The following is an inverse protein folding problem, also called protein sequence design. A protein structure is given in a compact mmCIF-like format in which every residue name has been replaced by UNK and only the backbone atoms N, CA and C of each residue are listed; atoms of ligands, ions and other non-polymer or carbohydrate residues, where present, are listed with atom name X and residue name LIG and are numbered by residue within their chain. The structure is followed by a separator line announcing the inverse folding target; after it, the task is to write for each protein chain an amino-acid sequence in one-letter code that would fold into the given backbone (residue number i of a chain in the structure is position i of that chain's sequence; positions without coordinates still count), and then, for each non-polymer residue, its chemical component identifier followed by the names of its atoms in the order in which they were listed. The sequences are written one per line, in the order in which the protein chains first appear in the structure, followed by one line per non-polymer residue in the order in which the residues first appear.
data_IF_058601876741
#
_entry.id   IF_058601876741
#
_cell.length_a   1.000
_cell.length_b   1.000
_cell.length_c   1.000
_cell.angle_alpha   90.00
_cell.angle_beta   90.00
_cell.angle_gamma   90.00
#
_symmetry.space_group_name_H-M   'P 1'
#
loop_
_entity.id
_entity.type
_entity.pdbx_description
1 polymer ?
#
# COMPACT_ATOMS: atom_id res chain seq x y z
N UNK A 1 30.77 -15.82 -43.50
CA UNK A 1 30.65 -15.99 -42.24
C UNK A 1 28.59 -16.24 -42.16
N UNK A 2 28.80 -17.63 -41.90
CA UNK A 2 28.33 -18.81 -41.85
C UNK A 2 27.85 -19.18 -40.56
N UNK A 3 29.41 -18.51 -39.08
CA UNK A 3 29.30 -18.61 -37.93
C UNK A 3 28.59 -17.95 -37.26
N UNK A 4 28.68 -16.69 -37.68
CA UNK A 4 27.86 -15.46 -36.75
C UNK A 4 26.01 -16.26 -37.42
N UNK A 5 25.58 -16.63 -37.96
CA UNK A 5 24.27 -16.92 -38.35
C UNK A 5 24.14 -18.17 -37.83
N UNK A 6 24.92 -19.13 -37.41
CA UNK A 6 24.01 -19.95 -36.55
C UNK A 6 24.21 -19.22 -35.18
N UNK A 7 25.01 -18.99 -34.45
CA UNK A 7 25.74 -18.36 -33.08
C UNK A 7 24.05 -17.17 -32.77
N UNK A 8 23.80 -16.18 -33.92
CA UNK A 8 22.98 -15.37 -33.29
C UNK A 8 21.35 -15.93 -33.38
N UNK A 9 21.21 -17.31 -34.15
CA UNK A 9 19.99 -18.13 -34.15
C UNK A 9 19.15 -18.50 -32.79
N UNK A 10 20.45 -19.04 -32.02
CA UNK A 10 20.26 -19.44 -30.72
C UNK A 10 20.10 -18.23 -29.64
N UNK A 11 20.17 -17.32 -29.80
CA UNK A 11 19.83 -16.16 -29.50
C UNK A 11 18.04 -15.79 -29.81
N UNK A 12 17.30 -16.18 -28.31
CA UNK A 12 15.65 -15.55 -28.46
C UNK A 12 15.83 -14.29 -28.94
N UNK A 13 15.72 -13.53 -29.45
CA UNK A 13 15.27 -12.04 -29.59
C UNK A 13 14.28 -12.02 -28.83
N UNK A 14 14.60 -11.52 -27.45
CA UNK A 14 13.59 -10.60 -26.40
C UNK A 14 13.05 -9.36 -26.77
N UNK A 15 12.04 -9.70 -27.38
CA UNK A 15 11.52 -7.93 -27.87
C UNK A 15 11.88 -7.17 -26.28
N UNK A 16 12.59 -6.05 -26.41
CA UNK A 16 12.97 -5.04 -25.71
C UNK A 16 11.82 -4.24 -25.78
N UNK A 17 10.90 -3.41 -24.19
CA UNK A 17 10.41 -2.49 -24.85
C UNK A 17 11.37 -1.62 -23.95
N UNK A 18 11.78 -0.58 -24.46
CA UNK A 18 12.67 0.62 -23.88
C UNK A 18 11.88 1.09 -23.05
N UNK A 19 12.74 1.76 -22.23
CA UNK A 19 12.42 2.34 -20.59
C UNK A 19 11.71 1.64 -19.88
N UNK A 20 10.53 2.42 -19.66
CA UNK A 20 9.45 1.72 -18.47
C UNK A 20 8.69 0.74 -18.77
N UNK A 21 8.75 -0.59 -18.35
CA UNK A 21 8.12 -1.69 -19.08
C UNK A 21 5.91 -1.21 -19.11
N UNK A 22 5.66 -0.37 -17.93
CA UNK A 22 4.27 -0.31 -17.70
C UNK A 22 4.06 1.45 -18.32
N UNK A 23 4.81 2.22 -18.25
CA UNK A 23 5.10 3.31 -18.48
C UNK A 23 5.20 4.87 -19.73
N UNK A 24 4.84 5.54 -20.10
CA UNK A 24 5.65 5.82 -21.49
C UNK A 24 4.81 5.17 -22.47
N UNK A 25 5.50 5.92 -23.50
CA UNK A 25 4.93 6.18 -25.03
C UNK A 25 5.05 4.11 -25.40
N UNK A 26 6.41 3.84 -25.52
CA UNK A 26 6.27 2.53 -25.82
C UNK A 26 6.16 1.11 -24.68
N UNK A 27 5.12 1.02 -24.03
CA UNK A 27 4.85 0.43 -22.80
C UNK A 27 4.27 -1.51 -23.20
N UNK A 28 4.28 -2.39 -22.42
CA UNK A 28 3.49 -3.76 -22.39
C UNK A 28 2.16 -3.22 -21.96
N UNK A 29 1.35 -4.04 -22.68
CA UNK A 29 0.01 -3.57 -22.69
C UNK A 29 -0.45 -5.09 -21.94
N UNK A 30 -1.01 -5.28 -21.16
CA UNK A 30 -1.11 -6.21 -20.74
C UNK A 30 -2.64 -6.69 -21.05
N UNK A 31 -2.46 -8.40 -21.55
CA UNK A 31 -3.27 -8.56 -21.93
C UNK A 31 -4.79 -8.94 -21.26
N UNK A 32 -5.97 -8.54 -21.22
CA UNK A 32 -7.00 -8.65 -20.54
C UNK A 32 -8.15 -10.56 -20.81
N UNK A 33 -7.57 -11.06 -20.06
CA UNK A 33 -8.42 -12.57 -19.78
C UNK A 33 -10.06 -12.24 -19.58
N UNK A 34 -10.57 -13.35 -19.80
CA UNK A 34 -12.15 -13.48 -19.33
C UNK A 34 -12.34 -13.36 -17.96
N UNK A 35 -10.89 -13.58 -16.95
CA UNK A 35 -11.34 -14.18 -15.60
C UNK A 35 -11.41 -12.68 -15.29
N UNK A 36 -10.55 -11.39 -15.71
CA UNK A 36 -10.66 -10.17 -15.26
C UNK A 36 -11.77 -9.51 -15.24
N UNK A 37 -12.33 -9.87 -16.59
CA UNK A 37 -13.92 -9.41 -16.73
C UNK A 37 -14.94 -9.95 -15.95
N UNK A 38 -15.14 -11.18 -15.36
CA UNK A 38 -15.74 -11.76 -14.76
C UNK A 38 -15.85 -11.33 -13.51
N UNK A 39 -14.33 -10.80 -12.91
CA UNK A 39 -14.25 -10.17 -11.38
C UNK A 39 -14.95 -8.77 -11.62
N UNK A 40 -14.54 -8.23 -12.63
CA UNK A 40 -14.83 -7.01 -12.88
C UNK A 40 -16.45 -6.70 -12.43
N UNK A 41 -16.87 -7.78 -13.47
CA UNK A 41 -18.54 -7.30 -13.12
C UNK A 41 -19.18 -7.83 -11.75
N UNK A 42 -18.24 -8.85 -11.28
CA UNK A 42 -19.05 -9.14 -9.91
C UNK A 42 -18.76 -7.93 -8.74
N UNK A 43 -17.92 -7.51 -8.85
CA UNK A 43 -18.16 -5.86 -8.63
C UNK A 43 -18.27 -4.97 -8.88
N UNK A 44 -19.03 -4.63 -10.19
CA UNK A 44 -19.74 -3.67 -10.50
C UNK A 44 -21.24 -4.52 -10.13
N UNK A 45 -22.05 -5.48 -10.40
CA UNK A 45 -22.89 -6.03 -9.26
C UNK A 45 -23.27 -6.05 -7.79
N UNK A 46 -21.83 -5.92 -6.99
CA UNK A 46 -22.08 -5.64 -5.58
C UNK A 46 -22.08 -4.12 -5.61
N UNK A 47 -21.45 -3.31 -6.24
CA UNK A 47 -21.73 -1.76 -6.41
C UNK A 47 -23.40 -1.20 -6.56
N UNK A 48 -23.69 -2.06 -7.09
CA UNK A 48 -25.30 -1.80 -7.56
C UNK A 48 -25.96 -1.82 -6.71
N UNK A 49 -25.66 -3.20 -6.30
CA UNK A 49 -26.51 -3.72 -4.73
C UNK A 49 -26.25 -2.38 -3.96
N UNK A 50 -25.06 -2.06 -3.26
CA UNK A 50 -24.53 -1.24 -2.78
C UNK A 50 -25.22 0.27 -2.52
N UNK A 51 -25.37 0.59 -3.93
CA UNK A 51 -25.97 1.84 -4.39
C UNK A 51 -27.49 2.02 -4.35
N UNK A 52 -28.07 0.58 -4.50
CA UNK A 52 -30.13 1.05 -4.16
C UNK A 52 -29.56 1.00 -2.78
N UNK A 53 -29.14 0.11 -1.79
CA UNK A 53 -29.15 0.29 -0.20
C UNK A 53 -28.95 1.73 -0.15
N UNK A 54 -27.83 2.41 -0.34
CA UNK A 54 -27.37 3.73 0.02
C UNK A 54 -28.65 4.83 -0.84
N UNK A 55 -29.47 4.40 -1.71
CA UNK A 55 -30.04 4.94 -1.88
C UNK A 55 -31.49 5.75 -1.22
N UNK A 56 -31.92 4.66 -0.71
CA UNK A 56 -32.82 4.78 0.35
C UNK A 56 -32.78 5.15 1.86
N UNK A 57 -32.27 5.99 1.91
CA UNK A 57 -32.28 6.30 3.44
C UNK A 57 -33.47 6.56 4.48
N UNK A 58 -33.03 5.68 5.94
CA UNK A 58 -34.10 5.67 6.56
C UNK A 58 -34.58 6.93 7.72
N UNK A 59 -33.33 7.72 7.44
CA UNK A 59 -33.63 9.40 7.92
C UNK A 59 -33.35 9.81 7.22
N UNK A 60 -34.17 11.19 6.96
CA UNK A 60 -34.26 12.40 6.33
C UNK A 60 -32.74 13.54 6.99
N UNK A 61 -31.92 14.21 5.89
CA UNK A 61 -30.80 14.69 6.63
C UNK A 61 -31.26 15.73 7.51
N UNK A 62 -32.52 16.12 7.95
CA UNK A 62 -32.93 17.07 8.94
C UNK A 62 -33.23 16.48 10.63
N UNK A 63 -33.54 15.14 10.13
CA UNK A 63 -33.38 14.08 11.57
C UNK A 63 -32.28 13.27 11.84
N UNK A 64 -31.31 13.38 11.03
CA UNK A 64 -29.88 12.79 11.24
C UNK A 64 -29.41 13.83 11.87
N UNK A 65 -29.63 15.13 11.58
CA UNK A 65 -28.56 16.02 12.19
C UNK A 65 -28.91 16.10 13.60
N UNK A 66 -28.17 16.42 14.47
CA UNK A 66 -27.97 16.26 15.75
C UNK A 66 -28.36 15.06 16.43
N UNK A 67 -28.59 14.40 15.47
CA UNK A 67 -29.13 12.69 16.46
C UNK A 67 -28.05 12.07 17.71
N UNK A 68 -26.52 12.09 17.50
CA UNK A 68 -25.66 11.97 18.81
C UNK A 68 -25.31 13.21 19.77
N UNK A 69 -25.73 14.04 19.41
CA UNK A 69 -25.85 15.00 20.49
C UNK A 69 -25.98 14.52 22.26
N UNK A 70 -26.68 14.06 22.08
CA UNK A 70 -27.14 13.13 23.62
C UNK A 70 -26.17 11.87 23.88
N UNK A 71 -25.50 12.02 23.17
CA UNK A 71 -24.53 10.86 22.78
C UNK A 71 -23.14 11.38 23.27
N UNK A 72 -23.42 12.69 23.41
CA UNK A 72 -22.03 13.39 23.69
C UNK A 72 -20.66 13.39 22.27
N UNK A 73 -21.12 13.17 21.38
CA UNK A 73 -20.48 13.21 20.11
C UNK A 73 -20.34 14.56 19.26
N UNK A 74 -20.58 15.12 19.78
CA UNK A 74 -20.83 16.82 19.27
C UNK A 74 -19.75 17.21 18.81
N UNK A 75 -18.17 16.87 19.40
CA UNK A 75 -16.97 17.31 18.89
C UNK A 75 -16.26 16.35 17.65
N UNK A 76 -16.45 16.68 16.73
CA UNK A 76 -16.05 16.00 15.42
C UNK A 76 -14.49 16.89 15.57
N UNK A 77 -14.27 17.91 16.31
CA UNK A 77 -12.82 18.73 15.91
C UNK A 77 -12.41 17.92 17.20
N UNK A 78 -12.90 17.26 18.16
CA UNK A 78 -11.90 17.21 19.35
C UNK A 78 -11.60 15.40 19.19
N UNK A 79 -12.23 14.36 18.40
CA UNK A 79 -12.13 13.44 17.52
C UNK A 79 -11.18 13.67 16.34
N UNK A 80 -11.12 14.47 15.85
CA UNK A 80 -9.96 14.53 14.85
C UNK A 80 -9.15 15.05 16.07
N UNK A 81 -8.76 15.99 16.36
CA UNK A 81 -7.82 16.38 17.23
C UNK A 81 -6.71 15.58 17.75
N UNK A 82 -8.01 14.43 18.36
CA UNK A 82 -7.85 13.34 19.03
C UNK A 82 -6.73 12.00 18.31
N UNK A 83 -7.14 11.98 17.17
CA UNK A 83 -7.16 11.14 16.01
C UNK A 83 -5.79 11.71 15.29
N UNK A 84 -5.21 13.14 15.71
CA UNK A 84 -4.08 13.67 14.48
C UNK A 84 -3.23 13.38 15.27
N UNK A 85 -3.60 13.99 16.74
CA UNK A 85 -2.50 13.62 17.89
C UNK A 85 -2.45 11.89 18.00
N UNK A 86 -2.88 11.13 18.04
CA UNK A 86 -2.31 9.74 17.90
C UNK A 86 -1.88 9.55 16.65
N UNK A 87 -2.09 10.27 15.71
CA UNK A 87 -1.05 10.06 14.46
C UNK A 87 0.60 10.78 14.20
N UNK A 88 0.38 11.92 14.94
CA UNK A 88 1.76 12.58 15.65
C UNK A 88 2.48 11.33 16.49
N UNK A 89 2.24 10.43 17.16
CA UNK A 89 2.48 10.30 18.53
C UNK A 89 3.19 9.13 17.64
N UNK A 90 2.33 8.46 16.49
CA UNK A 90 2.54 7.07 15.82
C UNK A 90 4.03 7.60 15.03
N UNK A 91 3.54 8.39 14.20
CA UNK A 91 4.93 8.77 13.12
C UNK A 91 6.42 9.26 14.06
N UNK A 92 5.98 9.92 14.96
CA UNK A 92 7.26 10.24 16.59
C UNK A 92 7.32 9.13 17.28
N UNK A 93 6.37 7.73 17.09
CA UNK A 93 7.16 6.81 17.97
C UNK A 93 8.27 6.51 16.82
N UNK A 94 9.78 6.29 17.69
CA UNK A 94 11.00 5.96 17.14
C UNK A 94 10.05 4.34 16.58
N UNK A 95 10.21 4.22 15.91
CA UNK A 95 10.36 3.01 15.20
C UNK A 95 11.74 2.19 15.59
N UNK A 96 11.68 1.04 16.84
CA UNK A 96 12.55 0.47 17.43
C UNK A 96 13.57 -0.12 16.83
N UNK A 97 14.47 0.76 16.24
CA UNK A 97 15.96 0.14 15.50
C UNK A 97 16.54 0.87 17.08
N UNK A 98 16.72 -0.49 17.78
CA UNK A 98 17.51 -0.30 18.77
C UNK A 98 18.97 0.24 18.17
N UNK A 99 19.27 1.80 18.99
CA UNK A 99 20.38 2.33 18.95
C UNK A 99 21.31 1.75 19.09
N UNK A 100 22.13 0.61 18.25
CA UNK A 100 23.46 -0.30 18.61
C UNK A 100 24.35 1.47 19.09
N UNK A 101 25.15 1.25 19.83
CA UNK A 101 25.90 1.79 20.19
C UNK A 101 27.45 1.59 20.26
N UNK A 102 28.36 2.20 19.58
CA UNK A 102 29.77 1.38 19.63
C UNK A 102 30.31 1.00 20.74
N UNK A 103 29.91 1.18 22.11
CA UNK A 103 30.28 0.88 22.85
C UNK A 103 29.87 -0.38 23.27
N UNK A 104 29.06 -0.77 22.87
CA UNK A 104 28.26 -2.30 23.46
C UNK A 104 29.09 -3.58 22.57
N UNK A 105 29.54 -2.73 21.20
CA UNK A 105 30.33 -3.64 20.02
C UNK A 105 31.37 -3.84 20.37
N UNK A 106 32.20 -2.99 21.40
CA UNK A 106 33.84 -3.33 21.78
C UNK A 106 33.62 -3.95 23.35
N UNK A 107 32.63 -4.19 23.87
CA UNK A 107 32.46 -5.13 25.35
C UNK A 107 32.38 -6.37 24.28
N UNK A 108 31.91 -6.93 23.70
CA UNK A 108 32.50 -7.79 23.12
C UNK A 108 33.87 -8.56 22.89
N UNK A 109 34.79 -7.25 22.69
CA UNK A 109 36.09 -8.05 22.40
C UNK A 109 37.14 -8.20 24.12
N UNK A 110 36.32 -7.75 24.92
CA UNK A 110 36.60 -8.50 26.39
C UNK A 110 36.68 -9.72 26.42
N UNK A 111 36.05 -10.49 25.68
CA UNK A 111 35.71 -12.08 26.34
C UNK A 111 36.68 -12.66 26.22
N UNK A 112 37.63 -12.36 25.37
CA UNK A 112 39.03 -13.15 25.57
C UNK A 112 40.03 -12.44 26.54
N UNK A 113 39.73 -11.67 27.37
CA UNK A 113 40.58 -11.11 28.57
C UNK A 113 41.10 -11.96 29.66
N UNK A 114 42.04 -12.36 29.28
CA UNK A 114 42.76 -13.36 30.40
C UNK A 114 43.70 -11.97 31.01
N UNK A 115 44.03 -12.28 32.51
CA UNK A 115 44.89 -11.78 33.18
C UNK A 115 46.31 -12.78 33.29
N UNK A 116 47.35 -11.97 32.97
CA UNK A 116 48.84 -13.06 32.91
C UNK A 116 48.84 -14.10 34.52
#
# INVERSE_FOLDING_TARGET
MQLTRVVFRFFKRYKKVPGLLYGGKNKIIPKIYPQHKERALKWFLMNEENERILSEPYLTDKEEAGHMESLGFTNEARILGEVEKAALERWNKPKDRRIHYLEEHYKHLNIKKSWE
#
